data_IF_071339709164
#
_entry.id   IF_071339709164
#
_cell.length_a   1.000
_cell.length_b   1.000
_cell.length_c   1.000
_cell.angle_alpha   90.00
_cell.angle_beta   90.00
_cell.angle_gamma   90.00
#
_symmetry.space_group_name_H-M   'P 1'
#
loop_
_entity.id
_entity.type
_entity.pdbx_description
1 polymer ?
#
# COMPACT_ATOMS: atom_id res chain seq x y z
N UNK A 1 4.33 -5.73 -32.38
CA UNK A 1 5.16 -6.04 -31.49
C UNK A 1 5.63 -4.94 -31.01
N UNK A 2 4.90 -4.28 -29.60
CA UNK A 2 4.61 -3.07 -28.65
C UNK A 2 6.10 -2.79 -27.64
N UNK A 3 7.06 -1.66 -28.73
CA UNK A 3 8.45 -1.24 -28.44
C UNK A 3 7.80 -0.46 -27.06
N UNK A 4 8.10 -0.61 -25.92
CA UNK A 4 7.92 -0.06 -25.04
C UNK A 4 8.92 1.16 -24.50
N UNK A 5 8.51 1.96 -25.68
CA UNK A 5 8.77 3.19 -25.81
C UNK A 5 8.77 4.45 -24.57
N UNK A 6 10.09 4.72 -24.17
CA UNK A 6 10.58 5.97 -22.87
C UNK A 6 10.05 7.08 -23.03
N UNK A 7 8.94 7.13 -23.71
CA UNK A 7 8.64 8.63 -24.15
C UNK A 7 8.28 9.47 -22.88
N UNK A 8 7.16 8.24 -22.11
CA UNK A 8 6.31 9.19 -21.37
C UNK A 8 6.87 8.98 -19.84
N UNK A 9 7.08 10.06 -19.05
CA UNK A 9 7.67 9.72 -17.32
C UNK A 9 6.71 8.60 -16.80
N UNK A 10 5.55 8.87 -16.80
CA UNK A 10 4.62 7.46 -16.42
C UNK A 10 4.88 6.30 -16.98
N UNK A 11 4.95 6.47 -18.22
CA UNK A 11 5.03 5.22 -18.80
C UNK A 11 6.55 4.00 -18.15
N UNK A 12 7.31 5.16 -17.89
CA UNK A 12 8.97 4.79 -17.39
C UNK A 12 8.77 4.67 -16.09
N UNK A 13 8.34 5.14 -15.51
CA UNK A 13 7.47 4.83 -13.79
C UNK A 13 7.20 3.43 -14.04
N UNK A 14 6.03 3.25 -14.37
CA UNK A 14 5.25 1.78 -14.22
C UNK A 14 5.95 0.58 -14.47
N UNK A 15 6.97 0.93 -15.75
CA UNK A 15 7.89 -0.72 -16.13
C UNK A 15 8.70 -0.18 -15.27
N UNK A 16 10.09 0.36 -14.68
CA UNK A 16 10.72 0.45 -13.92
C UNK A 16 9.98 -0.09 -12.04
N UNK A 17 8.90 0.02 -12.23
CA UNK A 17 7.98 -0.63 -10.85
C UNK A 17 7.81 -1.99 -11.21
N UNK A 18 7.42 -2.50 -12.43
CA UNK A 18 7.67 -3.97 -12.77
C UNK A 18 9.04 -4.36 -12.89
N UNK A 19 9.77 -3.55 -13.00
CA UNK A 19 11.44 -4.01 -13.19
C UNK A 19 11.59 -4.63 -11.68
N UNK A 20 11.64 -3.92 -10.91
CA UNK A 20 11.62 -4.39 -9.09
C UNK A 20 11.54 -5.55 -9.23
N UNK A 21 10.63 -6.57 -10.31
CA UNK A 21 9.78 -7.90 -9.63
C UNK A 21 10.29 -8.70 -10.70
N UNK A 22 11.78 -7.95 -11.25
CA UNK A 22 12.11 -8.74 -12.74
C UNK A 22 11.56 -8.87 -14.18
N UNK A 23 10.66 -8.44 -14.43
CA UNK A 23 9.70 -8.23 -15.31
C UNK A 23 10.41 -6.96 -16.85
N UNK A 24 11.46 -6.89 -16.16
CA UNK A 24 12.05 -6.44 -17.21
C UNK A 24 13.13 -6.93 -18.38
N UNK A 25 12.37 -7.10 -19.71
CA UNK A 25 13.30 -7.89 -20.66
C UNK A 25 13.93 -7.04 -21.65
N UNK A 26 15.39 -7.23 -21.26
CA UNK A 26 16.35 -6.47 -22.21
C UNK A 26 16.00 -6.06 -23.69
N UNK A 27 15.23 -7.19 -24.35
CA UNK A 27 15.00 -7.21 -26.13
C UNK A 27 13.93 -6.21 -26.17
N UNK A 28 13.38 -5.76 -25.38
CA UNK A 28 12.41 -4.58 -25.14
C UNK A 28 12.33 -3.42 -25.11
N UNK A 29 13.72 -2.93 -25.00
CA UNK A 29 13.85 -2.01 -24.44
C UNK A 29 14.93 -0.67 -25.76
N UNK A 30 14.73 -1.65 -26.33
CA UNK A 30 15.90 -1.02 -27.60
C UNK A 30 14.75 0.23 -28.40
N UNK A 31 15.83 1.68 -28.17
CA UNK A 31 15.44 2.88 -28.66
C UNK A 31 15.41 3.07 -29.50
N UNK A 32 14.73 3.78 -30.62
CA UNK A 32 14.57 4.12 -31.87
C UNK A 32 14.21 5.85 -31.26
N UNK A 33 15.84 5.95 -31.67
CA UNK A 33 15.98 7.82 -31.34
C UNK A 33 16.17 8.23 -32.73
N UNK A 34 14.97 8.94 -33.94
CA UNK A 34 14.83 9.18 -35.08
C UNK A 34 14.60 8.90 -36.35
N UNK A 35 14.03 9.75 -36.63
CA UNK A 35 13.54 9.39 -38.37
C UNK A 35 14.83 9.66 -38.80
N UNK A 36 15.71 8.42 -39.64
CA UNK A 36 16.99 9.04 -40.64
C UNK A 36 16.44 8.72 -42.15
N UNK A 37 16.79 9.84 -43.13
CA UNK A 37 16.56 9.55 -44.42
C UNK A 37 15.49 10.23 -44.85
N UNK A 38 14.81 9.74 -45.75
CA UNK A 38 13.55 11.24 -46.58
C UNK A 38 12.45 10.31 -46.11
N UNK A 39 12.78 8.73 -45.99
CA UNK A 39 11.56 8.12 -45.43
C UNK A 39 11.04 7.70 -43.76
N UNK A 40 11.47 8.55 -43.50
CA UNK A 40 11.61 8.46 -41.64
C UNK A 40 11.50 7.56 -40.96
N UNK A 41 12.53 6.55 -41.32
CA UNK A 41 12.07 5.37 -41.01
C UNK A 41 12.92 5.05 -39.82
N UNK A 42 12.10 3.90 -39.18
CA UNK A 42 12.82 3.86 -37.19
C UNK A 42 13.90 3.29 -37.60
N UNK A 43 15.28 4.21 -37.46
CA UNK A 43 16.94 3.83 -37.06
C UNK A 43 16.98 3.34 -35.73
N UNK A 44 17.69 2.21 -35.71
CA UNK A 44 18.81 1.74 -34.46
C UNK A 44 19.80 2.49 -34.00
N UNK A 45 19.97 3.23 -32.88
CA UNK A 45 21.62 3.19 -32.61
C UNK A 45 22.25 2.57 -31.70
N UNK A 46 23.30 1.49 -32.20
CA UNK A 46 24.07 0.62 -31.30
C UNK A 46 24.66 1.47 -30.09
N UNK A 47 25.39 2.22 -30.17
CA UNK A 47 25.86 3.12 -28.60
C UNK A 47 24.49 3.16 -27.87
N UNK A 48 23.84 3.74 -28.41
CA UNK A 48 22.58 4.46 -26.88
C UNK A 48 21.82 3.23 -26.87
N UNK A 49 21.71 1.77 -27.45
CA UNK A 49 20.79 0.89 -26.80
C UNK A 49 21.38 0.13 -25.70
N UNK A 50 22.92 -0.13 -26.22
CA UNK A 50 23.94 -0.52 -25.28
C UNK A 50 24.01 -0.22 -24.27
N UNK A 51 24.40 1.43 -23.76
CA UNK A 51 24.22 2.12 -22.95
C UNK A 51 22.49 1.82 -21.64
N UNK A 52 21.33 1.85 -22.43
CA UNK A 52 20.13 1.61 -21.79
C UNK A 52 20.05 0.32 -21.01
N UNK A 53 20.45 -0.61 -21.88
CA UNK A 53 20.81 -2.29 -21.47
C UNK A 53 21.74 -2.33 -19.84
N UNK A 54 23.04 -1.71 -20.34
CA UNK A 54 23.70 -1.72 -19.30
C UNK A 54 22.93 -0.50 -17.78
N UNK A 55 22.12 0.39 -17.92
CA UNK A 55 21.29 1.40 -16.54
C UNK A 55 20.60 0.59 -16.33
N UNK A 56 19.68 -0.15 -17.12
CA UNK A 56 18.57 -1.36 -16.79
C UNK A 56 19.35 -2.51 -15.68
N UNK A 57 20.38 -3.03 -16.09
CA UNK A 57 21.17 -3.72 -15.42
C UNK A 57 21.27 -3.32 -13.89
N UNK A 58 22.56 -2.56 -14.23
CA UNK A 58 22.86 -2.12 -12.92
C UNK A 58 21.75 -1.05 -11.74
N UNK A 59 20.72 -0.71 -12.36
CA UNK A 59 19.29 -0.39 -11.75
C UNK A 59 18.47 -1.88 -10.86
N UNK A 60 18.49 -2.39 -11.48
CA UNK A 60 18.05 -3.72 -11.04
C UNK A 60 18.70 -4.63 -10.37
N UNK A 61 20.62 -4.79 -10.13
CA UNK A 61 21.25 -4.85 -10.22
C UNK A 61 21.34 -4.61 -8.00
N UNK A 62 21.36 -3.01 -7.97
CA UNK A 62 21.58 -2.24 -6.87
C UNK A 62 20.18 -1.97 -6.05
N UNK A 63 19.32 -2.03 -6.99
CA UNK A 63 17.63 -2.26 -6.13
C UNK A 63 17.59 -3.47 -5.28
N UNK A 64 17.52 -4.38 -5.87
CA UNK A 64 17.75 -5.73 -5.36
C UNK A 64 18.58 -6.14 -4.39
N UNK A 65 20.34 -5.61 -4.41
CA UNK A 65 21.04 -6.21 -3.58
C UNK A 65 20.58 -5.37 -2.26
N UNK A 66 20.46 -3.78 -2.59
CA UNK A 66 20.64 -2.82 -1.50
C UNK A 66 19.31 -2.80 -0.80
N UNK A 67 18.26 -2.51 -1.82
CA UNK A 67 16.84 -2.20 -0.98
C UNK A 67 16.56 -4.02 -0.36
N UNK A 68 16.67 -5.30 -0.38
CA UNK A 68 16.31 -5.78 0.11
C UNK A 68 17.48 -6.40 0.95
N UNK A 69 18.86 -5.69 1.18
CA UNK A 69 19.61 -6.10 2.26
C UNK A 69 19.40 -4.96 3.40
N UNK A 70 18.56 -3.61 3.57
CA UNK A 70 18.57 -3.03 4.01
C UNK A 70 17.22 -2.95 4.54
N UNK A 71 15.84 -3.40 3.52
CA UNK A 71 15.20 -3.58 4.27
C UNK A 71 15.03 -4.85 5.29
N UNK A 72 15.85 -5.77 4.87
CA UNK A 72 15.64 -7.47 6.13
C UNK A 72 16.14 -6.94 7.26
N UNK A 73 17.26 -5.89 7.25
CA UNK A 73 18.54 -5.07 8.35
C UNK A 73 16.76 -4.45 9.10
N UNK A 74 16.44 -3.71 8.76
CA UNK A 74 15.36 -2.99 9.71
C UNK A 74 14.45 -3.62 9.77
N UNK A 75 13.97 -4.29 8.94
CA UNK A 75 12.83 -5.30 10.05
C UNK A 75 13.23 -6.09 11.09
N UNK A 76 14.49 -6.47 11.16
CA UNK A 76 15.17 -7.72 12.15
C UNK A 76 15.31 -6.34 13.23
N UNK A 77 15.64 -5.60 12.90
CA UNK A 77 16.04 -3.83 13.91
C UNK A 77 15.14 -4.04 14.94
N UNK A 78 13.95 -4.13 14.13
CA UNK A 78 12.29 -3.35 14.50
C UNK A 78 11.71 -4.08 15.23
N UNK A 79 11.91 -5.55 14.40
CA UNK A 79 11.56 -6.49 15.18
C UNK A 79 12.20 -6.97 16.77
N UNK A 80 13.37 -6.69 17.02
CA UNK A 80 13.77 -7.12 17.97
C UNK A 80 13.52 -5.60 19.50
N UNK A 81 13.50 -4.43 19.01
CA UNK A 81 12.96 -3.25 19.56
C UNK A 81 11.22 -3.56 20.13
N UNK A 82 10.70 -4.07 19.00
CA UNK A 82 9.11 -4.34 19.27
C UNK A 82 8.53 -5.98 20.11
N UNK A 83 9.90 -6.72 20.47
CA UNK A 83 10.00 -8.01 21.29
C UNK A 83 10.22 -7.58 22.64
N UNK A 84 11.30 -6.80 22.91
CA UNK A 84 11.50 -6.13 23.79
C UNK A 84 10.21 -5.63 24.71
N UNK A 85 9.75 -5.04 24.27
CA UNK A 85 7.76 -4.84 24.94
C UNK A 85 6.64 -5.34 24.47
N UNK A 86 6.97 -6.38 24.00
CA UNK A 86 6.08 -7.40 23.49
C UNK A 86 4.72 -7.65 24.49
N UNK A 87 5.23 -8.13 25.44
CA UNK A 87 4.91 -8.54 26.54
C UNK A 87 3.53 -7.65 27.00
N UNK A 88 3.81 -6.18 27.43
CA UNK A 88 3.52 -5.57 27.88
C UNK A 88 2.30 -4.65 27.20
N UNK A 89 2.13 -4.43 25.33
CA UNK A 89 1.36 -4.31 24.59
C UNK A 89 0.42 -5.24 24.46
N UNK A 90 0.75 -6.83 24.54
CA UNK A 90 -0.33 -7.34 24.22
C UNK A 90 -0.99 -7.49 25.40
N UNK A 91 -0.72 -7.05 26.40
CA UNK A 91 -1.11 -7.41 27.64
C UNK A 91 -2.06 -6.05 27.42
N UNK A 92 -1.59 -4.69 27.39
CA UNK A 92 -2.32 -4.00 27.63
C UNK A 92 -3.19 -3.67 26.42
N UNK A 93 -3.20 -3.97 25.43
CA UNK A 93 -4.33 -4.11 24.30
C UNK A 93 -5.34 -5.36 24.46
N UNK A 94 -5.01 -6.01 25.20
CA UNK A 94 -6.11 -7.36 25.89
C UNK A 94 -7.11 -6.37 26.19
N UNK A 95 -6.32 -5.62 27.94
CA UNK A 95 -7.31 -5.16 28.59
C UNK A 95 -8.08 -4.58 27.75
N UNK A 96 -7.46 -3.53 26.91
CA UNK A 96 -8.53 -2.47 26.51
C UNK A 96 -9.34 -2.97 25.44
N UNK A 97 -8.89 -4.05 24.77
CA UNK A 97 -10.08 -4.70 24.45
C UNK A 97 -11.38 -5.21 25.10
N UNK A 98 -10.93 -5.58 26.41
CA UNK A 98 -11.65 -6.13 27.50
C UNK A 98 -12.21 -4.98 28.06
N UNK A 99 -11.88 -3.93 28.13
CA UNK A 99 -12.53 -2.89 28.74
C UNK A 99 -13.44 -2.21 27.61
N UNK A 100 -13.37 -2.33 26.05
CA UNK A 100 -14.63 -2.47 25.58
C UNK A 100 -15.63 -2.90 25.08
N UNK A 101 -15.61 -4.47 25.61
CA UNK A 101 -16.61 -5.20 25.56
C UNK A 101 -17.26 -5.64 27.03
N UNK A 102 -16.70 -4.80 28.29
CA UNK A 102 -17.17 -4.81 29.32
C UNK A 102 -17.85 -3.61 29.57
N UNK A 103 -17.83 -2.29 28.49
CA UNK A 103 -18.98 -1.27 28.54
C UNK A 103 -20.23 -1.69 27.55
N UNK A 104 -21.27 -1.33 28.20
CA UNK A 104 -22.50 -1.81 28.03
C UNK A 104 -22.78 -1.55 26.27
N UNK A 105 -22.26 -0.93 25.23
CA UNK A 105 -22.48 -0.50 23.97
C UNK A 105 -22.08 -1.89 23.21
N UNK A 106 -21.51 -2.97 23.78
CA UNK A 106 -20.81 -4.43 22.81
C UNK A 106 -21.97 -5.45 23.63
N UNK A 107 -22.74 -5.54 24.13
CA UNK A 107 -23.69 -6.62 24.91
C UNK A 107 -24.41 -7.69 23.78
N UNK A 108 -24.55 -6.95 22.48
CA UNK A 108 -25.40 -8.00 21.57
C UNK A 108 -24.07 -7.57 20.22
N UNK A 109 -23.60 -8.77 19.36
CA UNK A 109 -22.92 -8.38 18.29
C UNK A 109 -23.47 -7.55 17.18
N UNK A 110 -22.85 -7.28 16.44
CA UNK A 110 -22.93 -6.13 15.23
C UNK A 110 -24.04 -6.18 14.64
N UNK A 111 -24.61 -7.51 14.37
CA UNK A 111 -25.80 -7.55 13.37
C UNK A 111 -26.94 -7.02 14.45
N UNK A 112 -26.93 -7.21 15.98
CA UNK A 112 -28.18 -7.18 16.56
C UNK A 112 -28.23 -6.09 16.95
N UNK A 113 -26.76 -4.96 17.51
CA UNK A 113 -26.91 -3.95 17.97
C UNK A 113 -27.78 -2.59 17.91
N UNK A 114 -27.94 -2.93 15.93
CA UNK A 114 -28.75 -2.13 15.32
C UNK A 114 -30.31 -2.05 15.90
N UNK A 115 -31.01 -3.58 16.18
CA UNK A 115 -32.00 -3.76 16.69
C UNK A 115 -32.26 -3.53 17.96
N UNK A 116 -31.36 -3.71 18.90
CA UNK A 116 -31.32 -2.88 20.26
C UNK A 116 -31.59 -1.59 20.42
N UNK A 117 -30.88 -1.15 19.93
CA UNK A 117 -30.94 0.56 19.47
C UNK A 117 -32.29 1.30 18.80
N UNK A 118 -32.60 0.20 17.59
CA UNK A 118 -34.28 0.92 17.37
C UNK A 118 -35.03 0.21 18.18
N UNK A 119 -35.17 -0.48 19.00
CA UNK A 119 -35.78 -1.08 19.84
C UNK A 119 -36.24 0.00 20.85
N UNK A 120 -35.04 0.77 21.18
CA UNK A 120 -34.92 1.44 22.36
C UNK A 120 -35.68 3.07 22.07
N UNK A 121 -35.07 2.83 20.73
CA UNK A 121 -35.64 4.49 19.66
C UNK A 121 -37.18 4.41 19.75
N UNK A 122 -37.64 3.39 19.41
CA UNK A 122 -39.04 3.47 19.33
C UNK A 122 -39.49 3.80 20.69
N UNK A 123 -39.41 3.01 21.62
CA UNK A 123 -39.83 2.83 23.24
C UNK A 123 -39.60 4.25 23.39
N UNK A 124 -38.56 4.84 23.17
CA UNK A 124 -38.50 6.36 24.23
C UNK A 124 -39.30 7.42 22.83
N UNK A 125 -39.92 7.29 21.83
CA UNK A 125 -40.49 7.61 20.91
C UNK A 125 -41.97 8.07 21.52
N UNK A 126 -42.31 6.19 21.48
CA UNK A 126 -43.56 5.76 22.09
C UNK A 126 -44.03 6.52 23.03
N UNK A 127 -43.32 6.36 24.27
CA UNK A 127 -43.70 6.46 26.16
C UNK A 127 -43.04 7.75 26.30
N UNK A 128 -42.09 9.16 25.53
CA UNK A 128 -42.31 10.03 26.23
C UNK A 128 -42.23 11.12 24.86
N UNK A 129 -43.07 12.36 24.96
CA UNK A 129 -43.41 13.10 23.89
C UNK A 129 -42.70 14.63 24.67
N UNK A 130 -42.03 14.24 25.85
CA UNK A 130 -41.02 15.45 26.05
C UNK A 130 -39.68 15.19 26.55
N UNK A 131 -38.63 14.39 25.84
CA UNK A 131 -37.19 14.50 26.36
C UNK A 131 -36.51 14.94 25.21
N UNK A 132 -35.74 16.49 26.28
CA UNK A 132 -35.11 16.68 25.91
C UNK A 132 -33.30 15.76 25.41
N UNK A 133 -32.44 15.96 23.81
CA UNK A 133 -32.01 14.97 23.71
C UNK A 133 -30.36 14.93 24.24
N UNK A 134 -30.13 14.81 25.38
CA UNK A 134 -29.00 15.15 25.56
C UNK A 134 -28.16 14.09 24.56
N UNK A 135 -27.02 14.33 24.17
CA UNK A 135 -26.41 13.65 23.67
C UNK A 135 -25.94 12.58 24.95
N UNK A 136 -25.19 11.55 24.27
CA UNK A 136 -24.19 10.99 25.21
C UNK A 136 -22.63 11.85 25.20
N UNK A 137 -22.29 11.91 25.96
CA UNK A 137 -21.00 12.99 25.79
C UNK A 137 -19.84 11.59 26.08
N UNK A 138 -19.17 11.76 24.60
CA UNK A 138 -17.97 10.41 24.43
C UNK A 138 -16.47 11.51 24.50
N UNK A 139 -16.43 10.69 25.64
CA UNK A 139 -14.79 11.50 26.45
C UNK A 139 -13.85 10.12 26.16
#
# INVERSE_FOLDING_TARGET
MNQISVYSIFFTVRNLYWGVYGYLDPNTYYIVTGNAGPDQAPTRHYITSFATELIITLYHGIIVITLLNLMVSLLVKKADEVLENEESEFKYTRVVIYSEFIDWSSSVPPPFNLLYIAKEMLRKICCDTSVVLSWPVIW
#
